data_IF_164525392365
#
_entry.id   IF_164525392365
#
_cell.length_a   1.000
_cell.length_b   1.000
_cell.length_c   1.000
_cell.angle_alpha   90.00
_cell.angle_beta   90.00
_cell.angle_gamma   90.00
#
_symmetry.space_group_name_H-M   'P 1'
#
loop_
_entity.id
_entity.type
_entity.pdbx_description
1 polymer ?
#
# COMPACT_ATOMS: atom_id res chain seq x y z
N UNK A 1 -4.23 -1.64 -1.37
CA UNK A 1 -4.23 -3.23 -1.09
C UNK A 1 -4.59 -4.03 -2.49
N UNK A 2 -3.36 -5.20 -2.51
CA UNK A 2 -3.49 -6.11 -3.44
C UNK A 2 -4.07 -7.23 -2.80
N UNK A 3 -4.61 -8.13 -3.94
CA UNK A 3 -5.09 -9.29 -3.59
C UNK A 3 -4.60 -10.51 -2.55
N UNK A 4 -3.19 -10.58 -3.01
CA UNK A 4 -2.18 -11.18 -2.33
C UNK A 4 -1.82 -10.62 -0.97
N UNK A 5 -2.57 -9.43 -0.24
CA UNK A 5 -2.45 -8.95 1.02
C UNK A 5 -1.25 -8.00 0.89
N UNK A 6 -0.54 -7.24 -0.01
CA UNK A 6 0.49 -6.15 -0.09
C UNK A 6 -0.07 -4.76 0.06
N UNK A 7 0.23 -3.92 0.44
CA UNK A 7 -0.20 -2.93 1.32
C UNK A 7 0.34 -1.79 0.47
N UNK A 8 0.43 -1.12 -0.55
CA UNK A 8 0.95 -0.24 -1.67
C UNK A 8 0.39 1.64 -0.87
N UNK A 9 1.31 2.38 -0.50
CA UNK A 9 0.73 3.83 -0.44
C UNK A 9 1.65 4.27 -1.48
N UNK A 10 1.35 5.84 -2.05
CA UNK A 10 1.91 7.00 -3.39
C UNK A 10 1.00 7.31 -3.59
N UNK A 11 1.28 8.39 -4.54
CA UNK A 11 0.45 9.41 -5.26
C UNK A 11 -0.15 8.87 -6.65
N UNK A 12 -1.87 8.83 -6.82
CA UNK A 12 -2.27 7.84 -7.23
C UNK A 12 -2.34 9.05 -8.73
N UNK A 13 -1.42 8.79 -9.92
CA UNK A 13 -1.34 9.74 -11.18
C UNK A 13 -2.66 9.39 -12.27
N UNK A 14 -2.65 8.10 -12.50
CA UNK A 14 -3.64 7.08 -13.53
C UNK A 14 -4.29 6.27 -12.80
N UNK A 15 -5.48 6.12 -13.40
CA UNK A 15 -6.44 4.15 -13.93
C UNK A 15 -6.85 4.47 -14.95
N UNK A 16 -7.05 3.31 -15.54
CA UNK A 16 -7.98 2.87 -16.79
C UNK A 16 -9.60 2.28 -16.16
N UNK A 17 -10.23 2.10 -16.92
CA UNK A 17 -11.56 1.59 -17.01
C UNK A 17 -11.79 -0.61 -16.66
N UNK A 18 -10.03 -0.90 -16.41
CA UNK A 18 -9.57 -1.92 -15.74
C UNK A 18 -8.67 -2.03 -14.47
N UNK A 19 -9.01 -1.11 -14.01
CA UNK A 19 -8.54 -0.84 -12.43
C UNK A 19 -6.84 -0.95 -12.85
N UNK A 20 -6.63 -1.08 -13.74
CA UNK A 20 -5.02 -0.65 -13.59
C UNK A 20 -4.27 0.88 -12.98
N UNK A 21 -3.58 0.52 -12.45
CA UNK A 21 -3.08 1.68 -11.02
C UNK A 21 -1.66 2.08 -11.59
N UNK A 22 -1.86 3.40 -11.88
CA UNK A 22 -0.26 3.99 -11.63
C UNK A 22 -0.08 4.85 -10.59
N UNK A 23 0.73 4.07 -9.23
CA UNK A 23 1.23 5.08 -8.78
C UNK A 23 2.72 5.87 -8.96
N UNK A 24 2.89 6.81 -8.05
CA UNK A 24 4.33 7.91 -8.20
C UNK A 24 4.47 7.89 -6.62
N UNK A 25 5.82 7.71 -5.99
CA UNK A 25 6.67 8.17 -5.04
C UNK A 25 6.21 6.97 -4.28
N UNK A 26 5.56 6.18 -4.76
CA UNK A 26 5.36 4.78 -4.21
C UNK A 26 6.02 3.96 -3.25
N UNK A 27 5.53 3.02 -2.05
CA UNK A 27 6.30 2.74 -1.08
C UNK A 27 5.25 1.31 -0.33
N UNK A 28 5.78 0.14 -0.55
CA UNK A 28 4.98 -1.20 0.26
C UNK A 28 5.19 -0.71 1.92
N UNK A 29 4.39 -1.04 2.29
CA UNK A 29 4.29 -1.29 4.05
C UNK A 29 3.80 -2.31 4.59
N UNK A 30 5.04 -3.26 5.08
CA UNK A 30 5.15 -4.56 5.62
C UNK A 30 5.13 -4.62 6.91
N UNK A 31 3.60 -5.24 7.01
CA UNK A 31 3.20 -5.28 8.59
C UNK A 31 3.77 -6.58 9.43
N UNK A 32 4.63 -6.43 10.49
CA UNK A 32 4.80 -7.84 11.26
C UNK A 32 4.46 -7.61 12.41
N UNK A 33 4.48 -8.79 13.37
CA UNK A 33 3.82 -9.11 14.79
C UNK A 33 4.90 -8.58 15.31
N UNK A 34 6.07 -9.13 15.37
CA UNK A 34 7.50 -8.82 16.34
C UNK A 34 7.95 -7.16 16.15
N UNK A 35 8.11 -6.74 14.85
CA UNK A 35 8.72 -5.37 14.63
C UNK A 35 7.84 -4.48 13.94
N UNK A 36 8.17 -3.15 14.20
CA UNK A 36 7.45 -2.38 13.14
C UNK A 36 7.27 -2.12 12.13
N UNK A 37 5.88 -1.34 11.22
CA UNK A 37 6.37 -1.54 9.85
C UNK A 37 7.41 -0.87 9.20
N UNK A 38 8.00 -1.79 8.27
CA UNK A 38 8.89 -1.28 7.19
C UNK A 38 8.42 -0.89 6.00
N UNK A 39 9.06 -0.09 5.53
CA UNK A 39 8.55 0.91 3.99
C UNK A 39 9.96 0.47 2.79
N UNK A 40 9.29 -0.09 2.06
CA UNK A 40 10.40 -0.38 0.69
C UNK A 40 9.71 0.51 -0.41
N UNK A 41 10.72 1.27 -0.66
CA UNK A 41 10.47 2.31 -1.89
C UNK A 41 10.41 1.43 -3.40
N UNK A 42 9.33 2.27 -4.00
CA UNK A 42 9.48 1.52 -5.46
C UNK A 42 9.51 2.90 -6.45
N UNK A 43 8.88 3.97 -5.96
CA UNK A 43 8.66 5.16 -6.84
C UNK A 43 7.64 4.98 -7.88
N UNK A 44 7.88 4.88 -9.13
CA UNK A 44 6.88 4.49 -10.07
C UNK A 44 6.52 3.32 -10.12
N UNK A 45 5.14 3.13 -10.09
CA UNK A 45 4.78 1.46 -9.73
C UNK A 45 3.88 1.48 -10.37
N UNK A 46 3.40 0.23 -11.61
CA UNK A 46 1.68 0.13 -11.89
C UNK A 46 1.69 -1.33 -11.61
N UNK A 47 0.18 -1.38 -11.00
CA UNK A 47 -0.44 -2.24 -10.71
C UNK A 47 -1.78 -3.39 -11.45
N UNK A 48 -1.51 -4.15 -11.68
CA UNK A 48 -2.14 -4.98 -12.76
C UNK A 48 -3.86 -4.64 -12.21
N UNK A 49 -4.75 -4.37 -12.79
CA UNK A 49 -5.88 -4.18 -12.05
C UNK A 49 -6.77 -5.55 -11.44
N UNK A 50 -6.40 -6.43 -12.39
CA UNK A 50 -7.26 -8.11 -11.78
C UNK A 50 -5.85 -8.35 -10.25
N UNK A 51 -5.09 -7.96 -9.91
CA UNK A 51 -4.29 -7.65 -8.48
C UNK A 51 -5.00 -7.05 -7.68
N UNK A 52 -5.93 -5.90 -8.34
CA UNK A 52 -6.68 -4.58 -6.89
C UNK A 52 -7.39 -5.68 -6.10
N UNK A 53 -7.51 -5.35 -4.89
CA UNK A 53 -8.13 -5.54 -3.82
C UNK A 53 -9.23 -4.52 -3.72
N UNK A 54 -8.56 -3.07 -3.08
CA UNK A 54 -8.98 -1.77 -2.13
C UNK A 54 -8.04 -0.98 -2.78
N UNK A 55 -8.58 0.14 -3.36
CA UNK A 55 -8.00 1.37 -3.12
C UNK A 55 -9.18 2.40 -1.78
N UNK A 56 -8.06 3.24 -1.21
CA UNK A 56 -8.41 3.66 -0.04
C UNK A 56 -7.40 5.47 -0.01
N UNK A 57 -8.49 6.21 0.17
CA UNK A 57 -7.79 7.75 0.15
C UNK A 57 -7.27 7.83 1.79
N UNK A 58 -6.31 8.19 1.43
CA UNK A 58 -5.76 8.55 3.10
C UNK A 58 -5.19 10.30 3.48
N UNK A 59 -5.09 10.48 4.82
CA UNK A 59 -5.32 11.83 4.62
C UNK A 59 -3.67 12.21 5.29
N UNK A 60 -3.08 12.83 4.54
CA UNK A 60 -1.44 12.90 4.52
C UNK A 60 -1.13 13.70 5.71
N UNK A 61 -2.04 14.31 6.23
CA UNK A 61 -1.55 14.93 8.04
C UNK A 61 -2.02 14.53 8.66
N UNK A 62 -2.54 13.24 8.73
CA UNK A 62 -2.75 11.89 9.70
C UNK A 62 -1.76 10.68 9.20
N UNK A 63 -1.59 10.47 8.48
CA UNK A 63 -0.70 9.70 8.05
C UNK A 63 1.04 9.75 8.91
N UNK A 64 1.36 11.05 8.26
CA UNK A 64 2.56 11.95 8.66
C UNK A 64 3.08 11.44 10.51
N UNK A 65 1.78 11.42 11.19
CA UNK A 65 1.93 11.10 12.32
C UNK A 65 2.16 9.96 13.19
N UNK A 66 1.87 9.12 11.70
CA UNK A 66 1.95 7.39 12.41
C UNK A 66 3.24 7.15 13.10
N UNK A 67 3.93 6.85 13.77
CA UNK A 67 4.75 6.40 14.68
C UNK A 67 4.79 4.46 13.99
N UNK A 68 5.22 4.21 13.01
CA UNK A 68 4.98 3.44 11.75
C UNK A 68 6.02 2.56 12.56
N UNK A 69 6.87 2.98 13.31
CA UNK A 69 8.23 2.04 13.77
C UNK A 69 7.83 1.16 15.41
N UNK A 70 6.38 1.97 15.58
CA UNK A 70 5.72 1.14 16.75
C UNK A 70 5.17 0.37 16.85
N UNK A 71 4.28 0.66 15.02
CA UNK A 71 3.06 -0.13 14.87
C UNK A 71 3.20 -1.22 14.21
N UNK A 72 2.59 -2.74 15.26
CA UNK A 72 2.54 -3.75 15.00
C UNK A 72 1.07 -4.61 14.60
N UNK A 73 1.28 -5.26 13.83
CA UNK A 73 -0.03 -5.90 13.01
C UNK A 73 0.20 -7.30 12.51
N UNK A 74 -0.33 -7.76 12.40
CA UNK A 74 -0.02 -9.23 11.74
C UNK A 74 -0.30 -8.95 10.01
N UNK A 75 0.73 -10.07 9.13
CA UNK A 75 0.38 -9.20 7.76
C UNK A 75 -1.17 -9.49 7.13
N UNK A 76 -1.67 -9.03 6.19
CA UNK A 76 -2.98 -9.17 5.68
C UNK A 76 -2.81 -10.33 5.23
N UNK A 77 -3.84 -11.10 5.32
CA UNK A 77 -4.25 -12.56 4.47
C UNK A 77 -4.68 -12.25 2.79
N UNK A 78 -4.11 -13.14 2.17
CA UNK A 78 -4.34 -13.09 0.62
C UNK A 78 -6.22 -13.69 0.26
N UNK A 79 -6.58 -12.75 -0.10
CA UNK A 79 -8.29 -12.81 -0.84
C UNK A 79 -8.39 -13.67 -1.53
N UNK A 80 -7.87 -14.08 -2.40
CA UNK A 80 -7.80 -15.50 -3.21
C UNK A 80 -6.63 -16.40 -2.48
#
# INVERSE_FOLDING_TARGET
ITSDGRNFIGTLKGFDQTINIILDESHERVFSSTSGVAQVVLGLHIIRGDNVAIVGQIDESIDSRLDLGNIKAEPLGSIV
#
